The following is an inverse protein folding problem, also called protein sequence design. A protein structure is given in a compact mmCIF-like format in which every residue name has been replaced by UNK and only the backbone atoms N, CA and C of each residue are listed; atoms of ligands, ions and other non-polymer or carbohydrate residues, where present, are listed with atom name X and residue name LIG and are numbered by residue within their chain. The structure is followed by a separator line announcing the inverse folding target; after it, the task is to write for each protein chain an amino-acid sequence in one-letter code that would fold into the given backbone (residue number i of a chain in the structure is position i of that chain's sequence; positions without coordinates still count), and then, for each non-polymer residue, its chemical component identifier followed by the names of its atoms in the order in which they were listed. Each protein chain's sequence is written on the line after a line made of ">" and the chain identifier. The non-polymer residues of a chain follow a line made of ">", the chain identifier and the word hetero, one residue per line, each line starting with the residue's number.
data_IF_917253963061
#
_entry.id   IF_917253963061
#
_cell.length_a   1.000
_cell.length_b   1.000
_cell.length_c   1.000
_cell.angle_alpha   90.00
_cell.angle_beta   90.00
_cell.angle_gamma   90.00
#
_symmetry.space_group_name_H-M   'P 1'
#
loop_
_entity.id
_entity.type
_entity.pdbx_description
1 polymer ?
#
# COMPACT_ATOMS: atom_id res chain seq x y z
N UNK A 1 19.20 0.74 -11.34
CA UNK A 1 19.21 2.21 -11.68
C UNK A 1 19.88 3.16 -10.42
N UNK A 2 21.60 3.63 -11.03
CA UNK A 2 22.24 4.19 -10.11
C UNK A 2 21.50 5.92 -9.73
N UNK A 3 21.18 5.86 -9.09
CA UNK A 3 20.07 6.99 -8.27
C UNK A 3 21.65 7.51 -8.46
N UNK A 4 22.00 8.82 -9.43
CA UNK A 4 22.93 9.68 -9.30
C UNK A 4 22.95 10.34 -7.84
N UNK A 5 23.64 10.74 -7.23
CA UNK A 5 23.34 11.16 -5.74
C UNK A 5 22.89 12.85 -6.69
N UNK A 6 23.22 13.57 -7.48
CA UNK A 6 23.07 15.12 -7.53
C UNK A 6 21.30 15.23 -7.79
N UNK A 7 20.61 14.38 -7.90
CA UNK A 7 19.15 14.07 -8.68
C UNK A 7 18.50 14.65 -7.10
N UNK A 8 18.06 15.80 -6.59
CA UNK A 8 17.74 16.20 -5.71
C UNK A 8 16.40 15.76 -5.79
N UNK A 9 15.56 14.20 -5.70
CA UNK A 9 14.18 14.44 -5.17
C UNK A 9 12.93 15.11 -5.21
N UNK A 10 13.60 16.34 -4.68
CA UNK A 10 12.44 17.39 -4.30
C UNK A 10 11.94 18.05 -5.81
N UNK A 11 12.81 18.45 -6.90
CA UNK A 11 12.55 18.17 -7.98
C UNK A 11 11.06 17.50 -9.02
N UNK A 12 11.10 16.25 -8.39
CA UNK A 12 10.02 15.78 -8.98
C UNK A 12 9.02 15.71 -8.53
N UNK A 13 9.04 16.37 -7.06
CA UNK A 13 7.54 16.26 -6.48
C UNK A 13 6.57 17.38 -6.98
N UNK A 14 7.00 18.31 -7.82
CA UNK A 14 5.91 19.40 -8.47
C UNK A 14 5.12 18.95 -10.09
N UNK A 15 5.80 18.07 -10.56
CA UNK A 15 5.91 17.40 -11.83
C UNK A 15 4.59 16.12 -11.30
N UNK A 16 4.82 15.36 -10.27
CA UNK A 16 4.25 14.32 -9.84
C UNK A 16 2.66 14.82 -9.42
N UNK A 17 2.88 16.15 -8.85
CA UNK A 17 1.53 16.79 -8.21
C UNK A 17 0.70 17.50 -9.32
N UNK A 18 1.40 17.65 -10.48
CA UNK A 18 0.79 17.83 -11.66
C UNK A 18 0.22 16.83 -12.77
N UNK A 19 0.50 16.01 -12.17
CA UNK A 19 -0.28 14.80 -12.72
C UNK A 19 -0.94 14.01 -11.58
N UNK A 20 -0.69 14.53 -10.25
CA UNK A 20 -1.39 13.27 -9.17
C UNK A 20 -2.92 14.23 -8.91
N UNK A 21 -2.71 15.36 -8.74
CA UNK A 21 -3.90 16.33 -8.54
C UNK A 21 -5.26 16.47 -9.65
N UNK A 22 -4.91 16.66 -11.29
CA UNK A 22 -6.19 16.30 -11.75
C UNK A 22 -6.79 14.86 -11.79
N UNK A 23 -5.87 13.24 -11.33
CA UNK A 23 -5.90 11.98 -11.28
C UNK A 23 -7.15 12.00 -10.32
N UNK A 24 -6.95 13.19 -9.05
CA UNK A 24 -7.64 12.55 -7.59
C UNK A 24 -8.91 13.51 -8.06
N UNK A 25 -9.02 14.10 -8.65
CA UNK A 25 -10.40 15.17 -9.33
C UNK A 25 -11.07 14.05 -9.99
N UNK A 26 -10.66 12.56 -10.51
CA UNK A 26 -11.73 11.59 -10.84
C UNK A 26 -12.64 11.31 -9.28
N UNK A 27 -13.72 11.52 -9.38
CA UNK A 27 -14.24 10.90 -7.96
C UNK A 27 -15.39 9.88 -8.74
N UNK A 28 -15.57 9.58 -9.96
CA UNK A 28 -16.58 8.67 -10.39
C UNK A 28 -16.59 7.11 -9.83
N UNK A 29 -17.16 6.59 -8.81
CA UNK A 29 -16.76 5.55 -8.04
C UNK A 29 -16.90 4.10 -8.85
N UNK A 30 -18.06 4.27 -9.92
CA UNK A 30 -18.30 3.61 -10.87
C UNK A 30 -17.58 3.09 -12.03
N UNK A 31 -16.53 4.02 -12.50
CA UNK A 31 -15.23 3.68 -13.39
C UNK A 31 -14.32 3.53 -12.72
N UNK A 32 -14.26 3.91 -10.85
CA UNK A 32 -13.06 3.44 -10.27
C UNK A 32 -13.31 2.34 -9.70
N UNK A 33 -14.35 1.56 -9.28
CA UNK A 33 -14.38 0.22 -9.00
C UNK A 33 -13.61 -0.93 -10.25
N UNK A 34 -13.94 -0.57 -11.58
CA UNK A 34 -13.31 -1.42 -12.17
C UNK A 34 -11.32 -0.91 -12.52
N UNK A 35 -11.29 -0.01 -11.60
CA UNK A 35 -9.52 0.47 -11.79
C UNK A 35 -9.15 -0.21 -10.61
N UNK A 36 -10.08 -0.29 -9.88
CA UNK A 36 -9.77 -1.08 -8.80
C UNK A 36 -8.94 -2.52 -8.79
N UNK A 37 -10.25 -2.76 -9.28
CA UNK A 37 -10.05 -4.78 -9.59
C UNK A 37 -8.72 -4.92 -9.92
N UNK A 38 -8.70 -3.55 -11.28
CA UNK A 38 -7.26 -3.85 -11.90
C UNK A 38 -5.94 -4.00 -11.19
N UNK A 39 -6.27 -3.14 -9.88
CA UNK A 39 -5.07 -2.79 -8.94
C UNK A 39 -4.75 -3.59 -8.35
N UNK A 40 -5.47 -4.38 -7.54
CA UNK A 40 -5.63 -5.47 -7.47
C UNK A 40 -4.76 -6.77 -7.32
N UNK A 41 -5.13 -6.87 -8.78
CA UNK A 41 -4.62 -8.04 -9.88
C UNK A 41 -3.36 -7.40 -10.20
N UNK A 42 -2.84 -6.66 -10.21
CA UNK A 42 -1.47 -6.02 -10.50
C UNK A 42 -0.55 -6.19 -9.10
N UNK A 43 -0.91 -5.83 -8.33
CA UNK A 43 -0.29 -5.91 -6.66
C UNK A 43 -0.31 -7.17 -5.98
N UNK A 44 -1.38 -8.16 -6.48
CA UNK A 44 -0.98 -9.82 -6.62
C UNK A 44 0.05 -10.24 -7.39
N UNK A 45 0.02 -9.93 -8.42
CA UNK A 45 1.26 -10.01 -9.11
C UNK A 45 2.62 -9.86 -9.12
N UNK A 46 3.00 -8.56 -8.86
CA UNK A 46 4.15 -8.21 -8.01
C UNK A 46 4.38 -8.87 -6.89
N UNK A 47 3.29 -9.02 -5.78
CA UNK A 47 3.92 -9.64 -4.64
C UNK A 47 4.17 -11.19 -4.98
N UNK A 48 3.18 -11.83 -5.53
CA UNK A 48 3.74 -13.22 -6.33
C UNK A 48 4.90 -13.48 -6.79
N UNK A 49 5.44 -12.13 -8.18
CA UNK A 49 6.62 -11.96 -8.72
C UNK A 49 8.13 -11.99 -7.56
N UNK A 50 7.92 -11.49 -6.35
CA UNK A 50 8.57 -10.87 -5.06
C UNK A 50 8.70 -12.54 -4.07
N UNK A 51 7.81 -13.05 -4.24
CA UNK A 51 8.00 -14.13 -3.51
C UNK A 51 8.60 -14.85 -4.29
N UNK A 52 8.08 -15.29 -5.63
CA UNK A 52 8.71 -16.50 -6.46
C UNK A 52 10.70 -15.99 -6.75
N UNK A 53 11.20 -14.95 -6.99
CA UNK A 53 12.22 -13.88 -7.06
C UNK A 53 13.08 -14.34 -5.63
N UNK A 54 12.34 -14.57 -4.60
CA UNK A 54 12.88 -14.67 -3.11
C UNK A 54 13.31 -15.89 -3.08
N UNK A 55 12.20 -16.70 -3.47
CA UNK A 55 12.57 -18.29 -3.27
C UNK A 55 13.94 -18.70 -4.18
N UNK A 56 14.14 -18.30 -5.23
CA UNK A 56 14.93 -18.57 -6.32
C UNK A 56 16.07 -18.25 -5.55
N UNK A 57 16.46 -17.11 -5.26
CA UNK A 57 17.69 -16.44 -4.29
C UNK A 57 17.76 -17.18 -3.42
N UNK A 58 16.90 -17.76 -2.46
CA UNK A 58 17.18 -18.77 -1.76
C UNK A 58 17.74 -20.06 -2.33
N UNK A 59 17.14 -20.96 -2.84
CA UNK A 59 17.63 -22.26 -3.73
C UNK A 59 19.03 -22.09 -4.63
N UNK A 60 18.93 -20.83 -5.44
CA UNK A 60 20.33 -20.77 -6.16
C UNK A 60 21.56 -20.25 -5.22
N UNK A 61 21.39 -19.32 -4.31
CA UNK A 61 22.55 -19.08 -3.35
C UNK A 61 22.59 -19.96 -2.50
N UNK A 62 21.73 -20.78 -1.67
CA UNK A 62 21.70 -21.23 -0.65
C UNK A 62 21.94 -20.52 0.77
N UNK A 63 21.97 -19.34 0.30
CA UNK A 63 22.03 -17.83 1.40
C UNK A 63 20.21 -18.30 1.82
N UNK A 64 20.25 -18.06 3.01
CA UNK A 64 19.19 -17.73 4.37
C UNK A 64 19.75 -16.63 5.27
N UNK A 65 18.93 -15.78 5.36
CA UNK A 65 19.53 -14.56 6.33
C UNK A 65 18.82 -14.54 7.60
N UNK A 66 19.35 -14.88 8.70
CA UNK A 66 18.72 -14.79 9.87
C UNK A 66 18.79 -13.72 10.97
N UNK A 67 18.48 -12.72 10.57
CA UNK A 67 18.49 -11.56 11.65
C UNK A 67 17.47 -11.49 13.17
N UNK A 68 17.91 -10.64 14.05
CA UNK A 68 17.77 -10.88 15.23
C UNK A 68 16.22 -10.19 14.82
N UNK A 69 15.36 -10.89 15.96
CA UNK A 69 13.89 -10.32 15.89
C UNK A 69 13.68 -8.66 16.31
N UNK A 70 14.97 -8.22 16.91
CA UNK A 70 14.92 -6.89 17.71
C UNK A 70 16.59 -6.53 16.51
N UNK A 71 16.20 -5.60 15.82
CA UNK A 71 17.23 -4.68 14.94
C UNK A 71 17.19 -3.71 15.40
N UNK A 72 18.71 -3.18 15.01
CA UNK A 72 19.08 -1.88 15.30
C UNK A 72 17.72 -0.96 14.32
N UNK A 73 17.66 -1.12 13.07
CA UNK A 73 15.96 -0.72 12.77
C UNK A 73 14.93 -1.45 12.91
N UNK A 74 14.33 -1.94 14.12
CA UNK A 74 13.28 -2.32 14.62
C UNK A 74 12.13 -0.71 14.54
N UNK A 75 12.80 0.19 14.94
CA UNK A 75 12.09 1.02 14.85
C UNK A 75 11.63 2.55 14.09
N UNK A 76 12.37 1.58 12.70
CA UNK A 76 12.03 1.93 11.75
C UNK A 76 10.46 1.35 10.35
N UNK A 77 10.49 0.35 11.65
CA UNK A 77 8.92 -0.48 10.94
C UNK A 77 7.62 0.43 11.41
N UNK A 78 8.17 0.90 13.11
CA UNK A 78 6.74 1.18 13.59
C UNK A 78 5.75 2.30 12.65
N UNK A 79 6.65 3.56 12.02
CA UNK A 79 5.88 4.28 11.15
C UNK A 79 5.40 3.55 9.67
N UNK A 80 6.01 2.49 9.63
CA UNK A 80 5.70 1.88 8.06
C UNK A 80 4.45 0.62 8.62
N UNK A 81 4.47 -0.10 9.82
CA UNK A 81 3.38 -0.75 10.25
C UNK A 81 1.99 0.33 10.46
N UNK A 82 2.63 1.30 10.81
CA UNK A 82 1.30 2.00 10.86
C UNK A 82 0.61 2.81 10.00
N UNK A 83 1.25 3.01 9.18
CA UNK A 83 1.19 3.69 7.16
C UNK A 83 0.31 2.35 6.41
N UNK A 84 0.81 0.92 6.81
CA UNK A 84 -0.08 -0.42 6.49
C UNK A 84 -1.30 -0.56 6.72
N UNK A 85 -1.88 0.12 8.01
CA UNK A 85 -2.80 0.14 8.42
C UNK A 85 -3.56 1.06 8.44
N UNK A 86 -3.52 2.44 8.36
CA UNK A 86 -3.97 3.40 7.75
C UNK A 86 -5.13 3.74 7.31
N UNK A 87 -5.77 2.38 6.43
CA UNK A 87 -7.05 2.70 5.45
C UNK A 87 -7.92 1.75 6.62
N UNK A 88 -8.14 2.22 7.95
CA UNK A 88 -8.88 1.71 8.90
C UNK A 88 -9.63 3.34 8.78
N UNK A 89 -9.43 4.63 8.41
CA UNK A 89 -10.29 5.28 8.42
C UNK A 89 -11.54 5.07 7.44
N UNK A 90 -11.30 4.91 6.38
CA UNK A 90 -12.16 4.65 5.27
C UNK A 90 -13.23 3.43 5.66
N UNK A 91 -13.05 2.65 6.46
CA UNK A 91 -13.85 1.43 6.85
C UNK A 91 -15.14 2.25 7.76
N UNK A 92 -15.30 3.07 8.43
CA UNK A 92 -16.31 4.21 8.69
C UNK A 92 -17.46 4.33 7.93
N UNK A 93 -17.21 5.25 6.46
CA UNK A 93 -18.08 5.42 6.05
C UNK A 93 -18.43 4.56 5.21
N UNK A 94 -17.63 2.99 4.56
CA UNK A 94 -18.11 2.33 4.14
C UNK A 94 -19.09 1.45 4.81
N UNK A 95 -18.89 1.02 6.33
CA UNK A 95 -20.36 0.47 6.73
C UNK A 95 -21.58 0.99 6.60
N UNK A 96 -22.12 2.24 6.31
CA UNK A 96 -22.90 2.71 5.93
C UNK A 96 -23.58 2.53 4.41
N UNK A 97 -22.88 2.06 3.46
CA UNK A 97 -23.61 2.05 2.36
C UNK A 97 -23.53 -0.22 2.65
N UNK A 98 -22.64 -0.23 2.83
CA UNK A 98 -22.97 -1.68 3.10
C UNK A 98 -24.24 -2.24 3.47
N UNK A 99 -24.68 -3.26 2.89
CA UNK A 99 -26.22 -3.87 2.78
C UNK A 99 -26.50 -5.05 4.52
N UNK A 100 -25.16 -5.41 4.72
CA UNK A 100 -25.96 -6.24 6.03
C UNK A 100 -24.60 -5.67 7.02
N UNK A 101 -24.97 -4.75 8.10
CA UNK A 101 -23.85 -3.46 8.55
C UNK A 101 -24.22 -4.43 10.10
N UNK A 102 -24.72 -5.62 10.33
CA UNK A 102 -25.10 -6.47 11.44
C UNK A 102 -23.51 -7.07 11.47
N UNK A 103 -23.10 -7.59 10.43
CA UNK A 103 -21.92 -8.81 10.12
C UNK A 103 -20.68 -7.85 9.73
N UNK A 104 -20.84 -6.81 9.45
CA UNK A 104 -20.01 -5.86 9.09
C UNK A 104 -18.38 -5.96 9.72
N UNK A 105 -18.86 -5.66 11.38
CA UNK A 105 -17.80 -5.66 12.02
C UNK A 105 -17.11 -7.25 12.11
N UNK A 106 -17.54 -8.22 12.25
CA UNK A 106 -17.17 -9.49 11.94
C UNK A 106 -16.41 -9.64 10.55
N UNK A 107 -16.84 -9.50 9.39
CA UNK A 107 -16.45 -9.55 7.99
C UNK A 107 -15.20 -8.18 7.85
N UNK A 108 -14.78 -7.75 8.35
CA UNK A 108 -14.04 -6.35 8.73
C UNK A 108 -12.55 -7.07 9.54
N UNK A 109 -13.12 -7.69 10.70
CA UNK A 109 -11.95 -8.37 11.72
C UNK A 109 -11.14 -9.59 11.16
N UNK A 110 -11.97 -9.92 10.09
CA UNK A 110 -11.20 -11.57 9.75
C UNK A 110 -10.50 -10.77 8.23
N UNK A 111 -11.13 -9.79 7.80
CA UNK A 111 -9.92 -9.44 6.77
C UNK A 111 -8.86 -8.92 7.28
N UNK A 112 -9.00 -8.12 7.98
CA UNK A 112 -7.78 -7.26 8.50
C UNK A 112 -6.86 -8.52 9.30
N UNK A 113 -7.16 -9.22 10.07
CA UNK A 113 -6.66 -10.61 10.74
C UNK A 113 -5.84 -10.91 9.36
N UNK A 114 -6.69 -11.73 7.91
CA UNK A 114 -5.91 -12.14 6.85
C UNK A 114 -4.57 -11.51 6.27
N UNK A 115 -4.76 -9.94 6.40
CA UNK A 115 -4.22 -8.95 5.29
C UNK A 115 -2.72 -9.02 6.39
N UNK A 116 -3.04 -9.15 8.00
CA UNK A 116 -2.04 -8.76 8.80
C UNK A 116 -1.13 -9.77 8.98
N UNK A 117 -1.53 -11.59 8.41
CA UNK A 117 -1.24 -12.79 8.66
C UNK A 117 0.02 -12.70 7.44
N UNK A 118 -0.86 -12.02 6.42
CA UNK A 118 0.01 -12.04 4.72
C UNK A 118 0.98 -10.68 4.79
N UNK A 119 1.06 -10.00 5.63
CA UNK A 119 1.84 -9.04 5.10
C UNK A 119 3.21 -9.61 5.89
N UNK A 120 2.34 -10.29 7.10
CA UNK A 120 3.82 -11.11 7.86
C UNK A 120 4.56 -11.99 7.29
N UNK A 121 3.93 -13.16 7.06
CA UNK A 121 4.57 -13.77 5.93
C UNK A 121 5.45 -13.29 4.95
N UNK A 122 5.04 -11.77 4.14
CA UNK A 122 5.41 -11.85 3.14
C UNK A 122 6.92 -11.07 3.16
N UNK A 123 6.40 -10.44 4.53
CA UNK A 123 7.82 -9.59 5.09
C UNK A 123 9.26 -10.84 5.50
N UNK A 124 8.47 -11.74 6.29
CA UNK A 124 9.63 -12.49 6.83
C UNK A 124 10.16 -13.43 5.93
N UNK A 125 9.00 -13.70 4.57
CA UNK A 125 9.68 -14.60 3.50
C UNK A 125 10.91 -13.82 2.88
N UNK A 126 10.31 -12.26 2.62
CA UNK A 126 11.14 -11.80 1.73
C UNK A 126 12.83 -11.15 2.44
N UNK A 127 12.68 -10.97 4.23
CA UNK A 127 14.01 -11.21 4.89
C UNK A 127 14.89 -11.96 4.61
N UNK A 128 14.26 -13.34 4.57
CA UNK A 128 15.01 -14.74 4.63
C UNK A 128 16.04 -14.48 3.18
N UNK A 129 15.64 -13.86 2.28
CA UNK A 129 16.11 -13.99 1.06
C UNK A 129 16.71 -12.75 0.17
N UNK A 130 16.27 -11.45 1.38
CA UNK A 130 17.36 -10.29 0.98
C UNK A 130 17.99 -9.39 2.38
N UNK A 131 17.72 -10.28 3.45
CA UNK A 131 17.82 -9.47 4.61
C UNK A 131 19.12 -8.62 4.90
N UNK A 132 20.15 -9.15 4.06
CA UNK A 132 21.30 -8.45 4.00
C UNK A 132 21.59 -7.17 3.59
N UNK A 133 20.42 -7.07 2.59
CA UNK A 133 20.54 -5.75 2.40
C UNK A 133 20.08 -4.60 2.45
N UNK A 134 20.57 -3.28 3.78
CA UNK A 134 20.23 -2.70 4.43
C UNK A 134 19.78 -1.41 3.55
N UNK A 135 19.81 -1.42 2.76
CA UNK A 135 19.73 -0.01 1.88
C UNK A 135 18.33 0.57 1.17
N UNK A 136 17.91 -0.35 1.13
CA UNK A 136 16.24 -0.54 -0.30
C UNK A 136 15.52 -0.31 0.91
N UNK A 137 14.54 0.79 0.34
CA UNK A 137 13.48 1.32 1.11
C UNK A 137 12.72 0.29 0.65
N UNK A 138 12.35 -0.19 -0.17
CA UNK A 138 11.65 -1.00 -1.55
C UNK A 138 11.73 -2.49 -1.84
N UNK A 139 11.42 -3.60 -1.54
CA UNK A 139 11.80 -4.98 -1.64
C UNK A 139 11.95 -5.13 -2.81
N UNK A 140 11.33 -4.51 -4.00
CA UNK A 140 11.44 -4.63 -5.07
C UNK A 140 12.67 -3.93 -6.07
N UNK A 141 13.64 -3.14 -5.07
CA UNK A 141 14.70 -2.54 -5.30
C UNK A 141 16.48 -3.40 -5.04
N UNK A 142 15.94 -4.21 -3.89
CA UNK A 142 16.69 -5.61 -3.76
C UNK A 142 16.44 -6.80 -5.21
N UNK A 143 15.43 -6.70 -5.72
CA UNK A 143 15.60 -7.95 -7.25
C UNK A 143 16.98 -7.37 -8.21
N UNK A 144 17.06 -8.48 -8.89
CA UNK A 144 18.05 -8.38 -9.80
C UNK A 144 17.92 -7.25 -10.62
N UNK A 145 18.41 -6.22 -10.71
CA UNK A 145 18.46 -4.72 -11.10
C UNK A 145 18.56 -4.87 -12.87
N UNK A 146 19.26 -6.07 -13.48
CA UNK A 146 19.48 -6.68 -15.18
C UNK A 146 18.73 -7.29 -15.67
N UNK A 147 17.00 -7.85 -15.02
CA UNK A 147 16.20 -8.69 -15.88
C UNK A 147 15.51 -7.69 -16.51
N UNK A 148 14.57 -7.08 -17.43
CA UNK A 148 13.89 -6.80 -18.39
C UNK A 148 12.41 -7.51 -17.14
N UNK A 149 12.04 -8.73 -16.56
CA UNK A 149 11.06 -8.73 -15.72
C UNK A 149 10.82 -7.82 -14.85
N UNK A 150 11.91 -7.68 -14.09
CA UNK A 150 12.35 -7.14 -12.66
C UNK A 150 12.01 -5.46 -13.20
N UNK A 151 12.36 -5.05 -14.48
CA UNK A 151 11.40 -3.69 -14.84
C UNK A 151 10.19 -3.36 -14.89
N UNK A 152 9.88 -4.87 -15.40
CA UNK A 152 8.78 -3.94 -16.02
C UNK A 152 7.93 -4.74 -14.37
N UNK A 153 7.86 -5.51 -13.77
CA UNK A 153 7.16 -5.63 -12.01
C UNK A 153 7.45 -4.16 -11.24
N UNK A 154 8.81 -3.38 -11.53
CA UNK A 154 8.54 -1.95 -11.27
C UNK A 154 7.54 -0.80 -11.77
N UNK A 155 7.78 -1.29 -13.39
CA UNK A 155 6.50 -0.78 -14.25
C UNK A 155 5.16 -0.61 -13.36
N UNK A 156 4.74 -2.21 -13.48
CA UNK A 156 3.62 -2.49 -12.84
C UNK A 156 3.23 -2.16 -11.34
N UNK A 157 3.78 -2.10 -10.82
CA UNK A 157 3.63 -1.25 -9.49
C UNK A 157 3.74 0.24 -9.40
N UNK A 158 4.30 0.58 -10.50
CA UNK A 158 4.14 2.64 -10.18
C UNK A 158 2.62 2.48 -11.11
N UNK A 159 2.39 1.91 -11.85
CA UNK A 159 0.90 1.85 -12.19
C UNK A 159 -0.05 1.47 -11.65
N UNK A 160 0.17 0.44 -10.80
CA UNK A 160 -0.71 0.40 -9.70
C UNK A 160 -1.09 1.55 -8.18
N UNK A 161 0.52 2.54 -8.47
CA UNK A 161 0.29 3.16 -7.34
C UNK A 161 -0.66 4.56 -7.87
N UNK A 162 -0.71 5.10 -9.37
CA UNK A 162 -1.68 5.59 -9.90
C UNK A 162 -2.78 5.41 -9.71
N UNK A 163 -3.53 4.30 -9.97
CA UNK A 163 -4.65 3.86 -9.75
C UNK A 163 -5.49 3.89 -7.74
N UNK A 164 -4.29 3.87 -7.16
CA UNK A 164 -4.42 3.61 -5.96
C UNK A 164 -4.97 4.97 -4.96
N UNK A 165 -4.19 5.70 -6.06
CA UNK A 165 -4.07 7.57 -5.22
C UNK A 165 -5.24 7.99 -5.30
N UNK A 166 -6.21 8.12 -5.80
CA UNK A 166 -7.14 9.09 -6.03
C UNK A 166 -8.41 8.11 -5.00
N UNK A 167 -8.17 6.71 -4.89
CA UNK A 167 -9.08 6.38 -4.19
C UNK A 167 -8.79 6.82 -2.49
N UNK A 168 -7.70 6.72 -2.31
CA UNK A 168 -7.51 6.75 -0.95
C UNK A 168 -7.62 9.01 -0.32
N UNK A 169 -7.86 9.40 -1.23
CA UNK A 169 -7.78 10.27 -1.46
C UNK A 169 -9.33 11.14 -1.35
N UNK A 170 -10.18 10.04 -1.77
CA UNK A 170 -11.59 10.49 -1.83
C UNK A 170 -12.37 10.23 -0.37
N UNK A 171 -12.26 10.08 0.36
CA UNK A 171 -12.43 10.41 1.57
C UNK A 171 -11.84 11.45 2.85
N UNK A 172 -11.20 11.61 2.57
CA UNK A 172 -10.28 12.92 2.90
C UNK A 172 -10.89 14.25 2.48
N UNK A 173 -11.11 14.08 1.06
CA UNK A 173 -11.74 15.34 0.22
C UNK A 173 -13.38 15.20 0.71
N UNK A 174 -13.83 14.67 0.83
CA UNK A 174 -15.62 14.22 0.84
C UNK A 174 -15.06 15.61 2.43
N UNK A 175 -14.74 14.66 2.91
CA UNK A 175 -14.68 15.42 4.29
C UNK A 175 -14.22 16.78 4.43
N UNK A 176 -13.12 17.12 3.92
CA UNK A 176 -12.74 19.20 3.48
C UNK A 176 -13.62 19.33 3.07
N UNK A 177 -14.41 18.83 2.17
CA UNK A 177 -15.47 19.77 0.93
C UNK A 177 -16.73 19.57 2.48
N UNK A 178 -16.83 18.85 2.93
CA UNK A 178 -18.37 19.11 4.08
C UNK A 178 -17.31 19.87 5.33
N UNK A 179 -16.55 20.03 5.61
CA UNK A 179 -15.80 21.34 6.50
C UNK A 179 -16.41 22.47 5.72
N UNK A 180 -15.73 22.56 4.43
CA UNK A 180 -15.89 24.15 3.71
C UNK A 180 -17.35 24.75 3.17
N UNK A 181 -18.12 24.11 2.90
CA UNK A 181 -19.28 23.95 2.24
C UNK A 181 -20.58 23.94 3.05
N UNK A 182 -20.21 23.37 4.21
CA UNK A 182 -21.18 23.57 5.36
C UNK A 182 -22.80 22.82 4.88
N UNK A 183 -22.33 21.69 4.20
CA UNK A 183 -23.65 20.84 3.91
C UNK A 183 -24.02 20.32 5.21
N UNK A 184 -25.23 20.57 5.38
CA UNK A 184 -25.97 19.91 7.00
C UNK A 184 -25.90 18.51 7.34
N UNK A 185 -25.03 17.30 6.36
CA UNK A 185 -24.89 16.64 6.59
C UNK A 185 -23.98 16.65 7.19
N UNK A 186 -22.80 17.11 8.37
CA UNK A 186 -21.95 16.85 8.83
C UNK A 186 -22.67 15.33 9.76
N UNK A 187 -22.39 14.37 9.40
CA UNK A 187 -22.25 13.20 9.88
C UNK A 187 -21.70 13.43 11.38
N UNK A 188 -22.15 13.47 12.42
CA UNK A 188 -21.81 13.72 13.58
C UNK A 188 -20.70 12.21 13.87
N UNK A 189 -19.59 12.41 14.57
CA UNK A 189 -18.84 11.57 14.68
C UNK A 189 -20.05 10.93 15.96
N UNK A 190 -20.45 9.98 15.32
CA UNK A 190 -21.56 9.11 16.56
C UNK A 190 -20.74 7.81 17.13
N UNK A 191 -20.67 8.11 18.42
CA UNK A 191 -20.14 7.41 19.66
C UNK A 191 -20.12 6.17 19.29
N UNK A 192 -19.53 5.09 17.93
CA UNK A 192 -19.87 3.90 18.13
C UNK A 192 -19.41 2.96 18.40
N UNK A 193 -18.19 3.37 18.90
CA UNK A 193 -17.43 2.41 19.97
C UNK A 193 -17.56 2.21 21.26
N UNK A 194 -18.80 2.73 21.52
CA UNK A 194 -19.10 2.70 23.05
C UNK A 194 -20.78 2.04 23.27
N UNK A 195 -21.66 1.90 22.02
CA UNK A 195 -22.42 1.24 21.85
C UNK A 195 -22.80 0.12 21.15
#
# INVERSE_FOLDING_TARGET
>A
MVVHDNVKLWYFLPALMLIYVPLVWIRDMEKLAWSHLLGNILILTVVTAVIVYSGLEIGDNGKVYKNDFITKYAIKAVPYSAFAFEGVAVVMPLREIVADQKNFMKLTSIVVTCICAMYIFFSEFSDLAYGSQENYTLILDALPSTGVITYCLKGLYTVNLFFSYPMMMTPAIDLIEGFIFNENEAQTPKRYWLQ
#
